data_IF_869826925275
#
_entry.id   IF_869826925275
#
_cell.length_a   1.000
_cell.length_b   1.000
_cell.length_c   1.000
_cell.angle_alpha   90.00
_cell.angle_beta   90.00
_cell.angle_gamma   90.00
#
_symmetry.space_group_name_H-M   'P 1'
#
loop_
_entity.id
_entity.type
_entity.pdbx_description
1 polymer ?
#
# COMPACT_ATOMS: atom_id res chain seq x y z
N UNK A 1 59.53 24.78 -32.17
CA UNK A 1 58.15 24.91 -31.47
C UNK A 1 58.15 25.62 -29.76
N UNK A 2 58.51 26.70 -29.69
CA UNK A 2 58.41 27.97 -28.57
C UNK A 2 57.38 27.73 -27.81
N UNK A 3 57.17 28.47 -26.27
CA UNK A 3 56.67 27.41 -25.30
C UNK A 3 55.63 27.82 -24.82
N UNK A 4 54.67 27.12 -23.66
CA UNK A 4 54.02 27.93 -23.13
C UNK A 4 54.46 28.13 -21.75
N UNK A 5 54.35 28.96 -21.00
CA UNK A 5 54.86 29.77 -19.83
C UNK A 5 53.75 30.59 -19.39
N UNK A 6 52.73 29.84 -18.30
CA UNK A 6 51.55 30.45 -18.24
C UNK A 6 51.97 31.64 -16.75
N UNK A 7 51.71 32.62 -16.92
CA UNK A 7 51.70 33.87 -15.80
C UNK A 7 50.65 34.21 -14.79
N UNK A 8 51.04 33.74 -13.71
CA UNK A 8 50.03 33.83 -12.48
C UNK A 8 49.58 35.15 -12.12
N UNK A 9 48.72 35.92 -12.34
CA UNK A 9 48.05 37.11 -11.99
C UNK A 9 47.22 36.83 -10.64
N UNK A 10 47.83 37.82 -9.62
CA UNK A 10 47.44 37.76 -8.22
C UNK A 10 46.65 38.97 -8.41
N UNK A 11 44.82 38.87 -7.90
CA UNK A 11 44.09 39.60 -7.72
C UNK A 11 43.55 40.13 -6.25
N UNK A 12 43.74 40.95 -5.84
CA UNK A 12 43.26 40.97 -4.53
C UNK A 12 42.64 42.41 -4.41
N UNK A 13 40.90 41.96 -4.09
CA UNK A 13 40.41 43.02 -3.63
C UNK A 13 39.40 43.05 -2.70
N UNK A 14 39.29 43.90 -1.66
CA UNK A 14 38.57 44.57 -0.90
C UNK A 14 36.84 43.64 -0.85
N UNK A 15 37.20 44.13 0.69
CA UNK A 15 35.97 43.67 2.23
C UNK A 15 34.95 44.78 1.56
N UNK A 16 33.44 44.37 2.32
CA UNK A 16 32.37 44.99 2.72
C UNK A 16 31.44 44.52 3.34
N UNK A 17 30.70 44.72 4.52
CA UNK A 17 29.96 44.33 5.57
C UNK A 17 28.62 44.41 5.14
N UNK A 18 28.25 43.34 5.97
CA UNK A 18 26.47 43.44 5.41
C UNK A 18 25.87 42.39 6.25
N UNK A 19 25.55 42.56 7.47
CA UNK A 19 24.13 41.81 8.62
C UNK A 19 23.34 41.91 7.59
N UNK A 20 22.77 40.80 7.09
CA UNK A 20 21.14 40.37 6.85
C UNK A 20 20.84 39.67 7.64
N UNK A 21 19.94 39.78 8.80
CA UNK A 21 18.95 38.99 9.65
C UNK A 21 18.17 38.62 8.77
N UNK A 22 18.06 37.75 7.95
CA UNK A 22 16.51 37.44 6.85
C UNK A 22 15.09 36.95 8.37
N UNK A 23 14.64 37.36 8.52
CA UNK A 23 13.59 37.51 9.55
C UNK A 23 12.52 36.56 8.83
N UNK A 24 12.27 35.66 9.30
CA UNK A 24 11.45 34.00 8.35
C UNK A 24 10.10 34.78 9.14
N UNK A 25 9.43 35.41 8.18
CA UNK A 25 7.74 35.60 8.32
C UNK A 25 6.97 34.35 8.53
N UNK A 26 6.18 34.43 9.78
CA UNK A 26 5.58 33.21 9.50
C UNK A 26 4.19 32.84 8.80
N UNK A 27 3.94 31.49 8.74
CA UNK A 27 3.14 31.34 7.37
C UNK A 27 1.63 31.94 7.98
N UNK A 28 1.12 32.56 7.27
CA UNK A 28 -0.23 32.89 7.81
C UNK A 28 -1.34 31.40 8.24
N UNK A 29 -1.94 31.50 9.56
CA UNK A 29 -3.17 31.07 9.85
C UNK A 29 -4.00 30.37 9.13
N UNK A 30 -4.33 29.29 8.99
CA UNK A 30 -5.46 29.12 8.20
C UNK A 30 -6.74 29.48 8.60
N UNK A 31 -8.26 29.73 7.57
CA UNK A 31 -8.75 30.11 7.64
C UNK A 31 -9.96 29.49 8.31
N UNK A 32 -10.80 29.92 9.23
CA UNK A 32 -11.55 29.22 10.33
C UNK A 32 -12.75 28.53 9.57
N UNK A 33 -12.60 26.88 9.80
CA UNK A 33 -13.98 26.35 9.41
C UNK A 33 -15.28 26.98 9.76
N UNK A 34 -16.40 26.57 9.29
CA UNK A 34 -17.51 26.97 9.08
C UNK A 34 -18.45 25.59 9.82
N UNK A 35 -18.59 26.19 11.00
CA UNK A 35 -19.98 25.34 11.53
C UNK A 35 -20.83 24.43 11.38
N UNK A 36 -20.73 23.11 11.60
CA UNK A 36 -22.27 22.05 11.42
C UNK A 36 -23.96 22.77 11.21
N UNK A 37 -24.19 23.02 10.15
CA UNK A 37 -25.53 23.30 9.88
C UNK A 37 -26.71 22.06 10.71
N UNK A 38 -27.43 22.54 11.37
CA UNK A 38 -28.61 21.70 12.15
C UNK A 38 -29.61 21.82 11.06
N UNK A 39 -29.35 20.65 10.47
CA UNK A 39 -31.30 20.28 9.87
C UNK A 39 -32.20 20.01 11.07
N UNK A 40 -33.33 20.77 10.86
CA UNK A 40 -34.13 20.49 12.05
C UNK A 40 -34.91 19.14 11.40
N UNK A 41 -35.09 18.61 12.58
CA UNK A 41 -36.48 17.71 12.49
C UNK A 41 -38.10 18.44 12.70
N UNK A 42 -38.92 18.11 11.58
CA UNK A 42 -40.08 18.12 11.64
C UNK A 42 -41.38 16.99 12.58
N UNK A 43 -41.58 17.59 13.66
CA UNK A 43 -42.62 16.88 14.65
C UNK A 43 -44.13 17.06 14.73
N UNK A 44 -44.92 15.97 15.46
CA UNK A 44 -45.85 16.21 15.94
C UNK A 44 -46.89 15.82 14.88
N UNK A 45 -48.16 15.15 14.92
CA UNK A 45 -49.18 14.26 16.19
C UNK A 45 -50.25 14.10 15.72
N UNK A 46 -51.25 13.82 16.55
CA UNK A 46 -51.32 12.89 17.98
C UNK A 46 -52.34 11.34 17.95
N UNK A 47 -52.42 11.13 19.14
CA UNK A 47 -53.79 10.43 19.95
C UNK A 47 -53.99 9.18 19.48
N UNK A 48 -54.07 7.93 20.28
CA UNK A 48 -54.75 7.83 21.91
C UNK A 48 -54.62 6.51 21.69
N UNK A 49 -54.98 6.22 23.30
CA UNK A 49 -55.14 4.72 23.92
C UNK A 49 -56.87 4.07 24.50
N UNK A 50 -56.49 2.67 24.39
CA UNK A 50 -57.11 1.96 25.44
C UNK A 50 -56.82 0.53 25.24
N UNK A 51 -57.44 -0.45 26.62
CA UNK A 51 -56.94 -1.86 26.84
C UNK A 51 -57.70 -3.24 26.79
N UNK A 52 -57.07 -3.97 27.26
CA UNK A 52 -57.46 -5.29 27.99
C UNK A 52 -58.65 -6.36 26.98
N UNK A 53 -58.23 -7.66 27.19
CA UNK A 53 -58.85 -8.66 27.67
C UNK A 53 -58.08 -9.91 27.41
N UNK A 54 -57.36 -10.40 28.43
CA UNK A 54 -57.58 -11.92 29.45
C UNK A 54 -57.59 -13.25 28.31
N UNK A 55 -56.43 -13.82 29.02
CA UNK A 55 -56.16 -15.01 29.87
C UNK A 55 -56.47 -16.62 29.20
N UNK A 56 -55.65 -17.26 29.69
CA UNK A 56 -54.02 -18.08 29.87
C UNK A 56 -54.16 -19.59 29.18
N UNK A 57 -53.19 -19.47 28.99
CA UNK A 57 -52.47 -21.99 29.24
C UNK A 57 -51.49 -21.83 28.98
N UNK A 58 -50.85 -22.53 30.07
CA UNK A 58 -49.70 -23.80 30.42
C UNK A 58 -48.18 -23.70 29.28
N UNK A 59 -47.51 -24.04 30.07
CA UNK A 59 -46.55 -24.08 29.77
C UNK A 59 -45.50 -25.68 28.74
N UNK A 60 -45.01 -25.61 27.81
CA UNK A 60 -44.26 -26.54 26.87
C UNK A 60 -42.33 -25.88 26.86
N UNK A 61 -41.87 -26.47 27.94
CA UNK A 61 -40.32 -26.84 27.24
C UNK A 61 -39.68 -26.83 25.88
N UNK A 62 -39.04 -26.80 25.24
CA UNK A 62 -38.90 -26.90 24.10
C UNK A 62 -37.29 -26.30 23.57
N UNK A 63 -36.37 -26.70 23.28
CA UNK A 63 -35.14 -26.15 22.97
C UNK A 63 -34.72 -24.58 22.22
N UNK A 64 -33.97 -24.27 23.28
CA UNK A 64 -33.26 -22.96 22.49
C UNK A 64 -32.50 -23.04 21.59
N UNK A 65 -32.59 -22.19 20.01
CA UNK A 65 -31.76 -22.04 19.09
C UNK A 65 -30.69 -20.98 19.84
N UNK A 66 -29.69 -21.76 19.41
CA UNK A 66 -27.97 -21.16 19.30
C UNK A 66 -28.54 -20.16 18.63
N UNK A 67 -28.43 -18.63 18.80
CA UNK A 67 -27.99 -17.14 18.14
C UNK A 67 -26.63 -17.56 17.50
N UNK A 68 -27.04 -17.90 16.24
CA UNK A 68 -25.85 -17.81 15.22
C UNK A 68 -25.70 -16.16 15.16
N UNK A 69 -24.57 -15.45 15.50
CA UNK A 69 -23.98 -14.63 15.14
C UNK A 69 -23.88 -14.53 13.57
N UNK A 70 -24.36 -13.45 13.61
CA UNK A 70 -24.18 -13.02 11.61
C UNK A 70 -22.95 -13.20 11.81
N UNK A 71 -22.55 -14.02 10.94
CA UNK A 71 -21.07 -14.29 10.09
C UNK A 71 -21.51 -12.94 8.66
N UNK A 72 -20.89 -11.55 8.90
CA UNK A 72 -21.20 -10.79 7.84
C UNK A 72 -19.82 -10.89 7.11
N UNK A 73 -20.46 -12.24 6.00
CA UNK A 73 -20.35 -11.64 4.45
C UNK A 73 -20.08 -10.55 4.19
N UNK A 74 -18.96 -9.98 4.21
CA UNK A 74 -18.82 -8.85 3.12
C UNK A 74 -18.93 -9.11 1.62
N UNK A 75 -20.09 -9.42 1.09
CA UNK A 75 -20.23 -9.52 0.04
C UNK A 75 -19.75 -8.39 -0.67
N UNK A 76 -18.59 -7.95 -1.69
CA UNK A 76 -18.86 -7.35 -2.36
C UNK A 76 -19.62 -7.15 -3.54
N UNK A 77 -20.32 -6.16 -3.19
CA UNK A 77 -21.56 -5.80 -4.27
C UNK A 77 -21.07 -4.98 -5.19
N UNK A 78 -20.52 -5.64 -6.25
CA UNK A 78 -20.40 -4.96 -7.41
C UNK A 78 -21.53 -3.94 -7.91
N UNK A 79 -21.84 -3.40 -7.79
CA UNK A 79 -22.78 -2.59 -8.35
C UNK A 79 -21.78 -1.47 -9.60
N UNK A 80 -21.38 -2.01 -10.44
CA UNK A 80 -20.99 -1.38 -11.10
C UNK A 80 -19.47 -2.50 -11.82
N UNK A 81 -19.40 -3.35 -12.51
CA UNK A 81 -18.54 -3.85 -13.51
C UNK A 81 -16.94 -4.31 -12.32
N UNK A 82 -17.18 -3.29 -11.25
CA UNK A 82 -15.52 -3.79 -10.67
C UNK A 82 -15.66 -3.69 -9.32
N UNK A 83 -14.34 -3.67 -9.00
CA UNK A 83 -14.26 -3.54 -7.52
C UNK A 83 -14.58 -1.59 -6.96
N UNK A 84 -14.97 -2.27 -6.15
CA UNK A 84 -15.44 -0.53 -5.51
C UNK A 84 -13.59 0.17 -4.96
N UNK A 85 -13.63 1.94 -5.15
CA UNK A 85 -12.61 2.13 -5.34
C UNK A 85 -11.93 1.35 -3.30
N UNK A 86 -12.61 1.14 -2.21
CA UNK A 86 -12.18 1.12 -0.94
C UNK A 86 -11.58 -0.39 -1.07
N UNK A 87 -12.31 -1.14 -1.81
CA UNK A 87 -11.84 -2.79 -1.97
C UNK A 87 -10.35 -2.54 -3.03
N UNK A 88 -10.55 -2.02 -3.46
CA UNK A 88 -9.05 -1.36 -4.43
C UNK A 88 -7.69 -1.12 -3.22
N UNK A 89 -7.51 -0.22 -2.66
CA UNK A 89 -7.18 0.10 -1.25
C UNK A 89 -6.82 -0.85 -0.46
N UNK A 90 -7.76 -1.85 -0.04
CA UNK A 90 -8.02 -2.56 0.94
C UNK A 90 -6.93 -3.95 -0.31
N UNK A 91 -7.15 -4.46 -1.02
CA UNK A 91 -6.22 -5.21 -2.14
C UNK A 91 -4.69 -4.97 -2.32
N UNK A 92 -4.41 -3.45 -2.17
CA UNK A 92 -3.36 -2.93 -2.55
C UNK A 92 -2.54 -3.01 -1.25
N UNK A 93 -3.23 -2.54 -0.32
CA UNK A 93 -2.65 -2.37 1.50
C UNK A 93 -1.04 -2.83 1.59
N UNK A 94 -1.23 -4.50 1.01
CA UNK A 94 0.12 -5.34 1.48
C UNK A 94 1.34 -4.55 0.88
N UNK A 95 0.91 -4.01 -0.54
CA UNK A 95 2.27 -4.12 -1.74
C UNK A 95 2.59 -2.59 -1.84
N UNK A 96 1.10 -1.74 -1.68
CA UNK A 96 1.98 -0.28 -1.90
C UNK A 96 2.78 0.27 -1.66
N UNK A 97 3.66 -0.05 -0.29
CA UNK A 97 4.70 0.42 -0.32
C UNK A 97 6.19 0.05 -0.70
N UNK A 98 5.77 -1.41 -1.14
CA UNK A 98 7.11 -1.78 -2.36
C UNK A 98 7.61 -0.79 -3.71
N UNK A 99 8.81 -1.01 -3.43
CA UNK A 99 9.50 0.34 -4.48
C UNK A 99 8.66 -0.59 -5.79
N UNK A 100 9.18 0.36 -6.72
CA UNK A 100 7.78 0.57 -7.97
C UNK A 100 8.31 -0.49 -9.01
N UNK A 101 9.83 -0.77 -9.39
CA UNK A 101 10.21 -1.97 -9.57
C UNK A 101 9.74 -3.14 -9.65
N UNK A 102 9.65 -3.34 -7.62
CA UNK A 102 9.29 -4.61 -7.55
C UNK A 102 7.35 -4.97 -7.23
N UNK A 103 7.23 -3.63 -7.48
CA UNK A 103 5.39 -3.37 -7.21
C UNK A 103 4.98 -4.08 -8.77
N UNK A 104 5.95 -3.80 -9.71
CA UNK A 104 5.27 -3.93 -11.31
C UNK A 104 5.61 -5.61 -11.20
N UNK A 105 6.65 -5.77 -10.98
CA UNK A 105 6.87 -7.69 -11.03
C UNK A 105 6.06 -8.31 -9.83
N UNK A 106 5.30 -7.59 -8.96
CA UNK A 106 4.28 -8.41 -7.99
C UNK A 106 2.85 -8.25 -8.93
N UNK A 107 2.58 -7.25 -9.84
CA UNK A 107 1.34 -7.00 -10.44
C UNK A 107 1.13 -7.99 -11.52
N UNK A 108 2.52 -8.38 -12.20
CA UNK A 108 2.71 -9.23 -13.27
C UNK A 108 2.79 -10.36 -13.14
N UNK A 109 3.30 -10.88 -12.24
CA UNK A 109 3.14 -12.17 -11.50
C UNK A 109 2.03 -12.79 -10.54
N UNK A 110 0.83 -11.71 -10.43
CA UNK A 110 -0.06 -11.94 -9.90
C UNK A 110 -0.89 -12.80 -11.33
N UNK A 111 -0.87 -12.21 -12.48
CA UNK A 111 -1.45 -12.77 -13.22
C UNK A 111 -0.97 -14.02 -13.85
N UNK A 112 -0.28 -14.88 -13.20
CA UNK A 112 0.27 -16.23 -13.76
C UNK A 112 0.42 -17.14 -12.70
N UNK A 113 -0.80 -17.41 -11.96
CA UNK A 113 -0.69 -17.67 -10.59
C UNK A 113 -0.63 -19.54 -10.57
N UNK A 114 -0.36 -20.30 -11.97
CA UNK A 114 0.42 -21.37 -11.98
C UNK A 114 1.81 -21.67 -11.81
N UNK A 115 2.09 -20.57 -12.95
CA UNK A 115 3.90 -20.35 -12.68
C UNK A 115 3.88 -20.17 -11.07
N UNK A 116 3.29 -19.21 -10.32
CA UNK A 116 3.55 -18.99 -9.02
C UNK A 116 3.78 -20.46 -7.75
N UNK A 117 3.02 -20.86 -7.89
CA UNK A 117 2.38 -22.13 -7.52
C UNK A 117 3.68 -23.13 -7.81
N UNK A 118 4.12 -23.25 -9.60
CA UNK A 118 5.23 -23.94 -9.28
C UNK A 118 6.79 -23.40 -8.95
N UNK A 119 6.98 -22.40 -9.11
CA UNK A 119 8.02 -21.88 -8.49
C UNK A 119 8.06 -21.78 -6.97
N UNK A 120 6.49 -21.53 -6.30
CA UNK A 120 6.51 -21.91 -4.88
C UNK A 120 6.90 -23.57 -4.17
N UNK A 121 6.41 -24.03 -5.05
CA UNK A 121 6.77 -25.52 -5.35
C UNK A 121 8.06 -26.13 -5.13
N UNK A 122 9.07 -25.44 -6.41
CA UNK A 122 10.42 -25.79 -6.63
C UNK A 122 11.33 -25.00 -5.54
N UNK A 123 11.14 -24.05 -5.00
CA UNK A 123 11.82 -23.30 -3.85
C UNK A 123 11.52 -24.57 -2.73
N UNK A 124 10.31 -25.00 -2.34
CA UNK A 124 10.07 -25.73 -1.35
C UNK A 124 10.64 -26.92 -1.43
N UNK A 125 10.92 -27.26 -2.89
CA UNK A 125 12.10 -28.79 -3.16
C UNK A 125 13.38 -28.66 -3.35
N UNK A 126 13.60 -27.22 -2.98
CA UNK A 126 14.98 -26.80 -3.28
C UNK A 126 15.89 -25.86 -2.16
N UNK A 127 15.31 -26.29 -1.36
CA UNK A 127 15.50 -25.36 0.62
C UNK A 127 17.23 -24.78 0.46
N UNK A 128 17.77 -25.29 -0.07
CA UNK A 128 19.57 -25.03 -0.27
C UNK A 128 19.66 -24.03 -1.48
N UNK A 129 18.49 -23.73 -2.60
CA UNK A 129 19.09 -23.17 -3.83
C UNK A 129 19.31 -21.76 -3.56
N UNK A 130 20.14 -20.80 -3.54
CA UNK A 130 20.29 -19.60 -3.16
C UNK A 130 21.30 -19.01 -4.62
N UNK A 131 20.98 -17.52 -4.31
CA UNK A 131 22.03 -16.45 -5.24
C UNK A 131 22.53 -16.99 -6.92
N UNK A 132 23.59 -17.40 -7.51
CA UNK A 132 23.44 -17.68 -8.48
C UNK A 132 23.52 -18.92 -8.88
N UNK A 133 23.28 -19.99 -8.01
CA UNK A 133 22.68 -20.91 -8.23
C UNK A 133 21.21 -21.22 -8.48
N UNK A 134 20.83 -20.50 -7.90
CA UNK A 134 19.15 -20.22 -8.12
C UNK A 134 18.88 -19.35 -9.64
N UNK A 135 19.69 -18.94 -9.55
CA UNK A 135 19.75 -17.52 -10.86
C UNK A 135 19.83 -18.74 -12.36
N UNK A 136 21.17 -19.81 -12.00
CA UNK A 136 21.09 -20.97 -12.46
C UNK A 136 19.82 -21.23 -13.15
N UNK A 137 19.61 -22.45 -11.72
CA UNK A 137 18.49 -23.16 -12.22
C UNK A 137 16.76 -22.26 -12.69
N UNK A 138 16.80 -21.18 -12.70
CA UNK A 138 16.26 -20.19 -12.96
C UNK A 138 16.19 -20.32 -14.44
N UNK A 139 17.37 -19.91 -14.96
CA UNK A 139 17.02 -19.62 -16.50
C UNK A 139 16.28 -20.93 -17.39
N UNK A 140 16.88 -22.33 -17.10
CA UNK A 140 16.05 -23.32 -17.47
C UNK A 140 14.61 -23.23 -17.64
N UNK A 141 13.96 -22.61 -16.76
CA UNK A 141 12.33 -22.14 -16.50
C UNK A 141 12.04 -21.60 -17.35
N UNK A 142 10.45 -22.25 -18.12
CA UNK A 142 9.84 -21.46 -19.41
C UNK A 142 8.92 -20.39 -18.42
N UNK A 143 8.73 -19.81 -17.74
CA UNK A 143 8.25 -19.03 -16.64
C UNK A 143 8.47 -17.72 -16.99
N UNK A 144 7.61 -16.52 -16.93
CA UNK A 144 7.70 -15.59 -17.12
C UNK A 144 8.82 -14.41 -16.34
N UNK A 145 9.04 -13.67 -16.89
CA UNK A 145 10.22 -13.00 -16.06
C UNK A 145 9.90 -12.34 -14.91
N UNK A 146 8.65 -12.16 -14.73
CA UNK A 146 8.17 -11.46 -13.33
C UNK A 146 7.99 -12.55 -12.23
N UNK A 147 7.71 -13.84 -12.23
CA UNK A 147 7.58 -14.89 -11.88
C UNK A 147 9.35 -15.40 -11.25
N UNK A 148 10.12 -15.42 -12.41
CA UNK A 148 11.49 -15.71 -12.46
C UNK A 148 12.40 -14.29 -11.10
N UNK A 149 11.47 -13.40 -11.35
CA UNK A 149 12.16 -12.43 -10.10
C UNK A 149 11.35 -12.73 -8.40
N UNK A 150 9.91 -12.86 -8.60
CA UNK A 150 9.39 -13.37 -7.38
C UNK A 150 10.23 -14.44 -7.14
N UNK A 151 10.66 -15.91 -7.73
CA UNK A 151 11.45 -16.79 -7.17
C UNK A 151 12.63 -16.55 -6.17
N UNK A 152 13.22 -15.33 -6.89
CA UNK A 152 14.41 -14.79 -6.06
C UNK A 152 13.85 -13.79 -4.65
N UNK A 153 12.84 -13.49 -4.49
CA UNK A 153 12.16 -13.04 -3.48
C UNK A 153 11.23 -14.06 -2.63
N UNK A 154 12.28 -14.99 -2.10
CA UNK A 154 10.82 -16.03 -1.72
C UNK A 154 9.32 -15.68 -0.79
N UNK A 155 9.67 -14.46 0.11
CA UNK A 155 8.72 -13.88 0.80
C UNK A 155 7.61 -13.76 0.12
N UNK A 156 7.87 -12.98 -0.68
CA UNK A 156 6.83 -12.40 -1.71
C UNK A 156 6.06 -13.23 -2.48
N UNK A 157 6.96 -14.31 -3.46
CA UNK A 157 6.47 -15.34 -3.92
C UNK A 157 5.88 -16.07 -2.65
N UNK A 158 6.16 -16.57 -1.66
CA UNK A 158 4.81 -17.05 -0.27
C UNK A 158 4.02 -16.29 -0.26
N UNK A 159 4.06 -15.22 -0.26
CA UNK A 159 2.34 -14.35 -0.34
C UNK A 159 1.68 -14.62 -1.24
N UNK A 160 2.00 -14.73 -2.16
CA UNK A 160 1.34 -14.99 -3.77
C UNK A 160 0.44 -16.25 -3.39
N UNK A 161 1.52 -17.40 -3.28
CA UNK A 161 1.47 -18.39 -3.58
C UNK A 161 0.52 -19.38 -2.31
N UNK A 162 0.84 -18.39 -1.21
CA UNK A 162 -0.44 -19.36 0.19
C UNK A 162 -1.42 -18.10 0.32
N UNK A 163 -1.17 -17.01 -0.32
CA UNK A 163 -2.78 -16.12 -0.30
C UNK A 163 -3.15 -15.93 -1.72
N UNK A 164 -3.77 -17.02 -2.51
CA UNK A 164 -4.11 -17.13 -3.97
C UNK A 164 -5.32 -16.25 -4.23
N UNK A 165 -6.27 -16.05 -3.05
CA UNK A 165 -7.67 -15.51 -3.32
C UNK A 165 -6.87 -13.99 -3.55
N UNK A 166 -6.37 -13.26 -2.53
CA UNK A 166 -5.64 -12.11 -2.64
C UNK A 166 -4.87 -11.80 -3.60
N UNK A 167 -4.11 -12.68 -4.44
CA UNK A 167 -3.50 -12.68 -5.82
C UNK A 167 -4.34 -12.81 -6.50
N UNK A 168 -4.96 -13.25 -6.88
CA UNK A 168 -6.38 -13.41 -8.04
C UNK A 168 -7.11 -12.31 -8.01
N UNK A 169 -7.66 -11.06 -6.58
CA UNK A 169 -8.31 -10.00 -6.18
C UNK A 169 -7.20 -9.03 -7.04
N UNK A 170 -5.88 -9.35 -6.69
CA UNK A 170 -4.60 -8.16 -7.31
C UNK A 170 -4.49 -7.69 -9.10
N UNK A 171 -4.74 -9.58 -9.60
CA UNK A 171 -4.60 -9.73 -10.66
C UNK A 171 -6.03 -9.34 -11.74
N UNK A 172 -6.90 -9.89 -11.22
CA UNK A 172 -8.49 -9.39 -11.76
C UNK A 172 -8.65 -7.61 -11.41
N UNK A 173 -7.84 -7.23 -10.57
CA UNK A 173 -7.85 -5.49 -10.91
C UNK A 173 -7.11 -4.52 -11.67
N UNK A 174 -5.93 -5.41 -11.48
CA UNK A 174 -4.65 -5.16 -12.78
C UNK A 174 -4.78 -5.12 -13.85
N UNK A 175 -5.67 -6.39 -14.41
CA UNK A 175 -6.18 -6.54 -15.81
C UNK A 175 -7.48 -5.46 -16.16
N UNK A 176 -8.53 -5.70 -14.73
CA UNK A 176 -9.85 -4.83 -15.55
C UNK A 176 -10.09 -3.47 -14.98
N UNK A 177 -8.71 -2.56 -13.80
CA UNK A 177 -9.27 -1.50 -13.11
C UNK A 177 -7.81 -0.92 -12.91
N UNK A 178 -6.89 -1.14 -13.84
CA UNK A 178 -5.21 -0.89 -13.71
C UNK A 178 -5.30 0.74 -13.08
N UNK A 179 -5.36 1.35 -13.63
CA UNK A 179 -5.26 2.66 -13.84
C UNK A 179 -6.08 3.03 -11.47
N UNK A 180 -7.26 2.52 -11.69
CA UNK A 180 -7.69 2.59 -10.12
C UNK A 180 -6.90 2.12 -9.26
N UNK A 181 -6.17 0.67 -9.45
CA UNK A 181 -5.67 -0.10 -8.79
C UNK A 181 -4.34 1.01 -8.20
N UNK A 182 -3.44 1.63 -9.17
CA UNK A 182 -2.38 2.25 -9.44
C UNK A 182 -3.05 4.29 -8.46
N UNK A 183 -4.00 4.00 -8.75
CA UNK A 183 -4.51 5.32 -7.41
C UNK A 183 -4.52 5.22 -6.85
N UNK A 184 -5.17 3.65 -6.12
CA UNK A 184 -5.26 3.33 -5.02
C UNK A 184 -3.78 2.89 -3.95
N UNK A 185 -2.76 2.25 -4.87
CA UNK A 185 -1.05 2.52 -4.49
C UNK A 185 -0.74 4.00 -4.03
N UNK A 186 -1.07 4.93 -4.86
CA UNK A 186 -0.73 6.55 -4.44
C UNK A 186 -1.64 6.99 -3.53
N UNK A 187 -2.77 6.64 -2.97
CA UNK A 187 -3.57 6.83 -2.20
C UNK A 187 -2.82 6.79 -0.63
N UNK A 188 -2.70 5.94 -0.49
CA UNK A 188 -2.16 4.78 0.08
C UNK A 188 -0.75 5.29 0.80
N UNK A 189 -0.01 5.46 -0.26
CA UNK A 189 1.29 5.89 -0.28
C UNK A 189 1.33 7.58 0.61
N UNK A 190 0.68 7.89 0.24
CA UNK A 190 0.22 9.49 1.05
C UNK A 190 -0.07 9.62 1.87
N UNK A 191 -0.76 8.23 2.81
CA UNK A 191 -1.19 7.72 3.79
C UNK A 191 0.28 7.62 4.81
N UNK A 192 0.70 7.02 4.57
CA UNK A 192 1.75 6.38 5.31
C UNK A 192 2.85 7.37 4.87
N UNK A 193 3.10 8.40 4.13
CA UNK A 193 4.10 9.87 4.25
C UNK A 193 3.47 10.64 5.42
N UNK A 194 2.10 10.68 5.22
CA UNK A 194 1.03 11.95 6.37
C UNK A 194 1.14 11.10 7.50
N UNK A 195 1.21 10.03 7.70
CA UNK A 195 1.52 8.91 9.23
C UNK A 195 3.02 9.36 9.64
N UNK A 196 3.86 9.63 8.59
CA UNK A 196 5.16 10.01 8.86
C UNK A 196 6.30 8.52 9.20
N UNK A 197 5.13 7.38 8.27
CA UNK A 197 6.00 6.08 8.12
C UNK A 197 6.66 5.74 7.25
N UNK A 198 6.41 6.83 5.73
CA UNK A 198 7.13 6.62 4.81
C UNK A 198 7.89 7.59 4.80
N UNK A 199 9.52 7.08 4.35
CA UNK A 199 10.10 7.89 4.68
C UNK A 199 11.68 7.24 3.81
N UNK A 200 12.37 8.13 3.28
CA UNK A 200 13.87 8.07 2.44
C UNK A 200 14.60 7.48 3.83
N UNK A 201 15.26 6.33 3.55
CA UNK A 201 16.21 4.97 4.19
C UNK A 201 17.18 4.98 3.16
N UNK A 202 18.75 3.92 4.37
CA UNK A 202 19.49 3.40 3.66
C UNK A 202 19.27 1.91 2.80
N UNK A 203 17.74 1.70 3.07
CA UNK A 203 16.90 1.31 2.17
C UNK A 203 16.24 1.24 0.95
N UNK A 204 15.51 2.57 0.89
CA UNK A 204 15.00 3.13 -0.39
C UNK A 204 14.57 4.53 -0.64
N UNK A 205 14.48 4.74 -1.36
CA UNK A 205 14.39 6.65 -1.97
C UNK A 205 12.87 6.71 -2.01
N UNK A 206 12.44 7.90 -0.99
CA UNK A 206 11.00 8.35 -1.48
C UNK A 206 11.28 9.81 -1.87
N UNK A 207 10.70 9.93 -3.51
CA UNK A 207 10.72 11.11 -4.14
C UNK A 207 9.24 11.27 -4.24
N UNK A 208 8.92 12.22 -4.33
CA UNK A 208 7.80 13.17 -4.17
C UNK A 208 7.54 14.19 -5.38
N UNK A 209 6.79 13.62 -7.00
CA UNK A 209 7.28 14.34 -7.91
C UNK A 209 5.75 14.83 -8.33
N UNK A 210 5.65 16.34 -9.03
CA UNK A 210 4.50 16.88 -9.51
C UNK A 210 3.99 15.57 -10.79
N UNK A 211 3.06 15.21 -10.90
CA UNK A 211 2.19 14.23 -11.69
C UNK A 211 1.30 15.49 -12.32
N UNK A 212 0.63 14.81 -13.21
CA UNK A 212 -0.01 15.20 -14.36
C UNK A 212 -1.10 16.58 -13.58
N UNK A 213 -1.24 17.29 -14.38
CA UNK A 213 -2.27 18.56 -13.73
C UNK A 213 -3.65 17.98 -14.28
N UNK A 214 -4.65 17.43 -13.68
CA UNK A 214 -6.25 17.22 -14.13
C UNK A 214 -7.10 18.22 -14.66
N UNK A 215 -7.87 18.14 -15.85
CA UNK A 215 -8.51 19.47 -16.54
C UNK A 215 -9.01 20.65 -15.88
N UNK A 216 -9.32 19.77 -14.48
CA UNK A 216 -9.58 20.88 -13.10
C UNK A 216 -8.91 22.00 -12.37
N UNK A 217 -7.57 21.80 -13.08
CA UNK A 217 -6.32 22.73 -12.42
C UNK A 217 -5.63 21.51 -11.54
N UNK A 218 -5.99 20.72 -10.97
CA UNK A 218 -5.38 20.31 -9.63
C UNK A 218 -4.14 19.32 -9.94
N UNK A 219 -3.49 19.77 -9.96
CA UNK A 219 -2.09 19.07 -9.40
C UNK A 219 -2.00 17.61 -8.92
N UNK A 220 -1.62 16.80 -9.45
CA UNK A 220 -1.80 15.10 -8.72
C UNK A 220 -0.40 15.53 -8.23
N UNK A 221 0.16 14.20 -7.53
CA UNK A 221 1.47 14.38 -6.59
C UNK A 221 1.48 12.56 -6.97
N UNK A 222 2.83 12.53 -7.25
CA UNK A 222 3.28 11.24 -7.58
C UNK A 222 4.48 10.94 -6.90
N UNK A 223 4.44 10.32 -5.28
CA UNK A 223 5.20 9.40 -4.62
C UNK A 223 5.62 8.49 -5.32
N UNK A 224 6.95 8.61 -5.65
CA UNK A 224 8.21 7.55 -6.45
C UNK A 224 8.77 6.19 -5.46
N UNK A 225 8.67 5.15 -5.27
CA UNK A 225 9.63 4.51 -4.09
C UNK A 225 10.56 3.66 -5.19
N UNK A 226 12.06 4.11 -4.77
CA UNK A 226 12.68 3.33 -5.36
C UNK A 226 14.11 2.89 -4.70
N UNK A 227 14.54 1.69 -4.99
CA UNK A 227 15.58 0.82 -4.09
C UNK A 227 17.25 2.22 -3.76
N UNK A 228 17.38 2.33 -2.55
CA UNK A 228 18.37 3.03 -2.82
C UNK A 228 19.80 2.57 -3.55
N UNK A 229 20.22 1.50 -3.46
CA UNK A 229 20.75 0.99 -4.13
C UNK A 229 20.08 0.23 -5.44
N UNK A 230 20.64 0.26 -6.86
CA UNK A 230 19.92 0.21 -8.24
C UNK A 230 20.41 -1.16 -8.35
N UNK A 231 21.19 -1.89 -7.93
CA UNK A 231 21.65 -3.32 -7.58
C UNK A 231 20.88 -4.53 -6.21
N UNK A 232 19.77 -3.82 -5.42
CA UNK A 232 19.60 -4.20 -3.91
C UNK A 232 18.06 -3.92 -4.04
N UNK A 233 17.48 -4.69 -4.34
CA UNK A 233 15.47 -4.69 -3.97
C UNK A 233 15.58 -5.08 -2.31
N UNK A 234 15.25 -4.03 -1.25
CA UNK A 234 14.64 -4.30 -0.11
C UNK A 234 12.88 -4.32 0.00
N UNK A 235 12.49 -5.66 0.19
CA UNK A 235 10.87 -6.08 0.63
C UNK A 235 10.52 -5.50 2.19
N UNK A 236 9.69 -4.54 2.19
CA UNK A 236 9.50 -3.89 3.54
C UNK A 236 8.41 -5.16 3.86
N UNK A 237 8.33 -4.84 5.22
CA UNK A 237 7.70 -5.94 6.26
C UNK A 237 7.18 -4.71 6.79
N UNK A 238 5.89 -4.76 7.01
CA UNK A 238 4.37 -3.98 8.04
C UNK A 238 3.16 -4.23 7.96
N UNK A 239 2.46 -3.70 8.82
CA UNK A 239 0.92 -4.02 8.71
C UNK A 239 0.49 -2.63 8.14
N UNK A 240 -0.56 -3.12 7.52
CA UNK A 240 -1.26 -1.82 6.64
C UNK A 240 -2.12 -1.33 7.71
N UNK A 241 -2.33 -1.98 8.80
CA UNK A 241 -3.44 -1.35 9.97
C UNK A 241 -2.32 -0.09 10.77
N UNK A 242 -0.99 -0.54 11.07
CA UNK A 242 0.08 0.51 11.31
C UNK A 242 0.07 1.44 10.86
N UNK A 243 0.25 1.16 9.43
CA UNK A 243 1.54 2.06 8.50
C UNK A 243 0.74 3.37 7.96
N UNK A 244 -0.60 3.09 7.97
CA UNK A 244 -1.58 3.62 7.11
C UNK A 244 -1.97 4.53 7.98
N UNK A 245 -2.08 4.54 9.21
CA UNK A 245 -2.60 4.89 10.69
C UNK A 245 -4.03 4.41 10.65
N UNK A 246 -4.52 5.06 11.15
CA UNK A 246 -6.32 4.42 11.62
C UNK A 246 -7.14 4.85 9.87
N UNK A 247 -7.41 2.99 10.04
CA UNK A 247 -7.89 2.35 8.70
C UNK A 247 -9.87 3.20 8.49
N UNK A 248 -9.75 3.61 7.21
CA UNK A 248 -11.21 4.58 7.18
C UNK A 248 -12.64 3.79 6.74
N UNK A 249 -11.96 2.63 6.20
CA UNK A 249 -13.31 1.32 5.87
C UNK A 249 -13.26 0.48 6.34
N UNK A 250 -14.30 0.27 7.62
CA UNK A 250 -14.68 -1.17 8.43
C UNK A 250 -15.14 -2.06 7.53
N UNK A 251 -15.64 -1.87 6.22
CA UNK A 251 -16.58 -2.68 5.21
C UNK A 251 -15.18 -3.24 4.49
N UNK A 252 -13.96 -3.09 4.26
CA UNK A 252 -12.78 -3.27 3.25
C UNK A 252 -11.52 -3.06 4.39
N UNK A 253 -11.57 -4.28 5.07
CA UNK A 253 -10.21 -4.13 5.90
C UNK A 253 -9.15 -4.47 5.51
N UNK A 254 -7.87 -4.22 5.86
CA UNK A 254 -6.89 -4.79 4.69
C UNK A 254 -6.54 -6.06 5.15
N UNK A 255 -6.72 -6.93 3.71
CA UNK A 255 -6.27 -8.43 4.23
C UNK A 255 -5.02 -8.97 4.70
N UNK A 256 -5.53 -10.57 5.36
CA UNK A 256 -4.24 -10.65 6.50
C UNK A 256 -3.30 -11.46 6.01
N UNK A 257 -2.78 -10.49 4.68
CA UNK A 257 -1.50 -10.67 3.82
C UNK A 257 -0.20 -10.21 4.90
N UNK A 258 0.26 -10.92 5.25
CA UNK A 258 1.50 -10.40 5.65
C UNK A 258 2.96 -11.00 5.54
N UNK A 259 3.92 -10.45 4.98
CA UNK A 259 5.66 -11.15 4.80
C UNK A 259 5.75 -12.05 5.62
N UNK A 260 6.16 -13.18 5.70
CA UNK A 260 7.10 -13.93 6.57
C UNK A 260 8.12 -12.89 7.45
N UNK A 261 8.34 -12.80 8.75
CA UNK A 261 9.18 -12.29 9.64
C UNK A 261 8.35 -11.15 10.50
N UNK A 262 7.17 -10.39 9.94
CA UNK A 262 6.59 -9.90 10.41
C UNK A 262 6.25 -9.82 11.84
N UNK A 263 6.69 -9.05 12.85
CA UNK A 263 6.76 -9.01 13.94
C UNK A 263 5.79 -8.18 14.57
N UNK A 264 4.17 -8.35 15.32
CA UNK A 264 3.27 -7.48 15.80
C UNK A 264 4.20 -6.43 17.04
N UNK A 265 4.06 -4.94 16.87
CA UNK A 265 4.38 -3.79 17.95
C UNK A 265 5.94 -3.91 17.63
N UNK A 266 6.70 -4.22 16.20
CA UNK A 266 8.30 -3.45 15.89
C UNK A 266 7.74 -2.35 14.90
N UNK A 267 8.62 -2.01 14.57
CA UNK A 267 8.90 -0.48 13.72
C UNK A 267 7.57 -0.58 12.85
N UNK A 268 6.59 0.54 12.59
CA UNK A 268 5.96 0.45 10.89
C UNK A 268 6.09 -0.09 9.97
N UNK A 269 7.49 0.28 9.50
CA UNK A 269 8.06 -0.47 8.72
C UNK A 269 9.25 -1.04 8.94
N UNK A 270 9.59 -2.22 8.57
CA UNK A 270 11.30 -3.32 8.45
C UNK A 270 11.02 -3.45 7.39
N UNK A 271 12.16 -4.15 6.94
CA UNK A 271 12.94 -4.72 5.56
C UNK A 271 13.55 -5.83 5.72
N UNK A 272 12.87 -6.34 4.84
CA UNK A 272 13.93 -7.88 4.72
C UNK A 272 15.25 -7.57 4.30
N UNK A 273 15.86 -8.71 4.55
CA UNK A 273 16.98 -8.99 3.73
C UNK A 273 17.41 -8.42 2.04
N UNK A 274 17.84 -7.51 2.28
CA UNK A 274 18.23 -6.74 0.33
C UNK A 274 18.61 -7.96 -0.49
N UNK A 275 18.06 -8.24 -1.72
CA UNK A 275 17.98 -9.01 -2.60
C UNK A 275 18.54 -8.48 -4.15
N UNK A 276 19.95 -9.06 -4.26
CA UNK A 276 20.89 -8.55 -5.47
C UNK A 276 19.59 -8.65 -6.47
N UNK A 277 19.53 -7.39 -7.65
CA UNK A 277 18.90 -7.45 -9.03
C UNK A 277 20.22 -7.70 -10.36
N UNK A 278 20.51 -8.64 -10.88
CA UNK A 278 21.25 -9.07 -11.85
C UNK A 278 20.68 -10.27 -13.07
#
# INVERSE_FOLDING_TARGET
MIPRRFLVVTAMICACAGSSKEQAKAPPAPPPQPAPVAVQQPGAAPVGPTPQASAPAAPQAGAAPAAAAPQGTAAASSQGGGLAPEALESIASPIALFPDPLLGQVLEASTRPEQVAEAAAFLKAHPSLSGKDLEAALKDKSWDASVKAMATLPDVLKMLSEHQDWARDIATAYRTQRDSLLFAVQQLRSRAMEAGNLKSSSQQNVKVEQGGTAPDGTSTTIIRIEPAQPQVVYVPVYSPTVVYGTWAYPAYPPPPVYPPGYVMGGAAISFSIGFAIG
#
